data_IF_672375694134
#
_entry.id   IF_672375694134
#
_cell.length_a   1.000
_cell.length_b   1.000
_cell.length_c   1.000
_cell.angle_alpha   90.00
_cell.angle_beta   90.00
_cell.angle_gamma   90.00
#
_symmetry.space_group_name_H-M   'P 1'
#
loop_
_entity.id
_entity.type
_entity.pdbx_description
1 polymer ?
#
# COMPACT_ATOMS: atom_id res chain seq x y z
N UNK A 1 -5.82 -4.39 -19.87
CA UNK A 1 -4.46 -4.13 -19.04
C UNK A 1 -3.67 -3.24 -20.02
N UNK A 2 -3.38 -2.37 -20.67
CA UNK A 2 -2.12 -1.71 -21.81
C UNK A 2 -0.87 -1.47 -20.95
N UNK A 3 -1.12 -0.74 -20.20
CA UNK A 3 0.09 -0.02 -19.63
C UNK A 3 0.88 -1.13 -18.32
N UNK A 4 0.22 -2.38 -17.58
CA UNK A 4 0.62 -3.23 -16.77
C UNK A 4 2.27 -3.93 -17.01
N UNK A 5 2.32 -3.83 -18.11
CA UNK A 5 3.74 -4.76 -19.08
C UNK A 5 4.81 -3.58 -19.10
N UNK A 6 4.27 -2.96 -18.86
CA UNK A 6 5.46 -1.14 -19.07
C UNK A 6 5.40 -0.76 -17.75
N UNK A 7 5.09 -0.60 -16.87
CA UNK A 7 4.75 0.01 -15.03
C UNK A 7 6.41 0.15 -14.92
N UNK A 8 6.86 1.08 -14.33
CA UNK A 8 8.56 0.96 -13.47
C UNK A 8 8.19 -0.18 -12.38
N UNK A 9 9.60 -0.83 -12.28
CA UNK A 9 9.79 -1.49 -11.09
C UNK A 9 10.13 -0.88 -9.67
N UNK A 10 9.46 -0.99 -8.69
CA UNK A 10 9.33 -0.41 -7.36
C UNK A 10 10.96 -0.66 -7.34
N UNK A 11 11.76 0.83 -6.86
CA UNK A 11 13.31 0.52 -6.22
C UNK A 11 13.65 -0.19 -5.28
N UNK A 12 14.65 -0.96 -4.49
CA UNK A 12 15.23 -1.14 -3.55
C UNK A 12 15.91 0.57 -2.90
N UNK A 13 15.59 0.91 -1.86
CA UNK A 13 16.84 2.29 -1.62
C UNK A 13 17.96 2.02 -0.91
N UNK A 14 18.88 2.66 -0.95
CA UNK A 14 20.13 2.53 -0.84
C UNK A 14 20.32 2.40 0.99
N UNK A 15 20.80 1.33 1.33
CA UNK A 15 20.99 0.86 2.61
C UNK A 15 20.83 2.33 3.71
N UNK A 16 22.34 2.99 3.59
CA UNK A 16 22.89 4.19 4.08
C UNK A 16 21.33 5.56 4.44
N UNK A 17 20.50 5.51 3.54
CA UNK A 17 19.65 6.26 3.33
C UNK A 17 18.48 5.18 4.40
N UNK A 18 17.97 4.36 3.69
CA UNK A 18 17.47 3.56 5.10
C UNK A 18 17.57 3.29 5.93
N UNK A 19 18.89 3.70 6.90
CA UNK A 19 19.29 3.70 7.77
C UNK A 19 19.23 4.96 8.30
N UNK A 20 19.58 6.45 8.10
CA UNK A 20 19.37 7.27 8.31
C UNK A 20 18.19 7.47 8.68
N UNK A 21 16.87 7.64 7.70
CA UNK A 21 15.87 7.54 7.29
C UNK A 21 15.21 6.88 8.76
N UNK A 22 15.24 6.05 9.12
CA UNK A 22 14.97 5.52 9.98
C UNK A 22 15.29 5.91 11.44
N UNK A 23 16.75 6.77 11.72
CA UNK A 23 17.24 6.81 12.89
C UNK A 23 16.67 8.63 12.70
N UNK A 24 16.32 9.30 11.93
CA UNK A 24 15.36 10.41 11.95
C UNK A 24 14.37 10.17 12.47
N UNK A 25 13.76 9.11 12.05
CA UNK A 25 12.08 8.89 12.59
C UNK A 25 11.88 8.56 14.08
N UNK A 26 12.82 8.11 14.58
CA UNK A 26 12.92 7.37 15.97
C UNK A 26 13.71 8.32 16.55
N UNK A 27 14.12 9.53 16.23
CA UNK A 27 14.54 10.36 17.32
C UNK A 27 13.41 11.44 17.90
N UNK A 28 12.56 11.62 17.47
CA UNK A 28 11.66 12.20 18.52
C UNK A 28 10.74 11.08 18.78
N UNK A 29 10.79 10.00 18.89
CA UNK A 29 9.96 9.13 19.56
C UNK A 29 10.96 8.43 20.89
N UNK A 30 12.20 8.41 20.66
CA UNK A 30 12.67 7.82 21.88
C UNK A 30 13.78 9.22 22.86
N UNK A 31 13.95 8.62 24.09
CA UNK A 31 14.76 9.63 24.78
C UNK A 31 16.08 9.33 24.84
N UNK A 32 16.92 10.47 24.78
CA UNK A 32 18.84 10.14 24.84
C UNK A 32 19.22 9.11 24.78
N UNK A 33 19.10 7.98 25.56
CA UNK A 33 19.51 6.89 26.34
C UNK A 33 19.68 6.02 25.40
N UNK A 34 17.97 5.74 25.03
CA UNK A 34 17.25 4.76 24.09
C UNK A 34 17.84 5.01 22.98
N UNK A 35 18.08 6.23 22.07
CA UNK A 35 18.27 6.71 21.02
C UNK A 35 20.10 6.20 20.77
N UNK A 36 20.85 6.56 21.54
CA UNK A 36 22.10 6.26 21.52
C UNK A 36 22.47 5.16 21.49
N UNK A 37 21.47 4.04 22.33
CA UNK A 37 22.00 2.45 21.22
C UNK A 37 20.66 2.18 20.44
N UNK A 38 19.85 2.46 20.24
CA UNK A 38 19.53 2.29 18.67
C UNK A 38 20.50 2.48 17.42
N UNK A 39 20.82 4.29 17.70
CA UNK A 39 22.05 4.68 16.81
C UNK A 39 23.61 3.37 16.49
N UNK A 40 23.87 2.92 17.82
CA UNK A 40 24.93 2.06 17.67
C UNK A 40 24.17 0.45 16.90
N UNK A 41 23.59 0.25 17.01
CA UNK A 41 22.30 -0.55 16.84
C UNK A 41 22.38 -0.71 14.80
N UNK A 42 21.84 0.43 14.49
CA UNK A 42 22.20 0.43 13.53
C UNK A 42 22.97 0.87 12.74
N UNK A 43 24.20 1.27 13.29
CA UNK A 43 25.44 1.92 12.84
C UNK A 43 26.24 0.63 12.29
N UNK A 44 26.08 -1.09 13.65
CA UNK A 44 26.65 -2.38 13.69
C UNK A 44 25.50 -3.15 12.38
N UNK A 45 24.87 -3.06 12.28
CA UNK A 45 23.72 -3.17 11.21
C UNK A 45 24.25 -3.10 9.82
N UNK A 46 24.33 -1.77 9.55
CA UNK A 46 24.59 -1.15 8.45
C UNK A 46 26.12 -1.26 8.18
N UNK A 47 27.36 -1.63 9.12
CA UNK A 47 28.55 -1.89 8.85
C UNK A 47 28.45 -3.90 8.68
N UNK A 48 27.74 -4.32 9.24
CA UNK A 48 27.95 -6.01 9.37
C UNK A 48 26.81 -6.57 8.34
N UNK A 49 25.95 -7.12 8.86
CA UNK A 49 24.96 -8.47 8.69
C UNK A 49 23.82 -7.50 7.43
N UNK A 50 23.69 -6.42 7.42
CA UNK A 50 23.15 -5.44 6.87
C UNK A 50 23.41 -5.07 4.97
N UNK A 51 24.31 -5.60 4.81
CA UNK A 51 25.20 -5.40 3.75
C UNK A 51 24.52 -6.75 2.91
N UNK A 52 24.91 -7.86 3.66
CA UNK A 52 24.78 -8.97 3.01
C UNK A 52 23.02 -9.10 3.14
N UNK A 53 22.25 -8.87 3.57
CA UNK A 53 20.85 -8.90 3.44
C UNK A 53 20.44 -8.02 2.59
N UNK A 54 21.30 -6.71 2.38
CA UNK A 54 20.65 -5.53 1.06
C UNK A 54 21.03 -6.23 -0.22
N UNK A 55 22.31 -7.00 -0.35
CA UNK A 55 22.56 -7.85 -1.51
C UNK A 55 21.54 -9.39 -2.14
N UNK A 56 21.11 -9.87 -1.06
CA UNK A 56 19.97 -10.92 -0.96
C UNK A 56 19.08 -10.60 -1.33
N UNK A 57 18.19 -9.12 -0.85
CA UNK A 57 16.87 -8.41 -1.43
C UNK A 57 17.23 -8.10 -2.57
N UNK A 58 18.24 -7.41 -3.15
CA UNK A 58 18.50 -6.72 -4.67
C UNK A 58 18.74 -8.12 -5.83
N UNK A 59 19.05 -9.44 -5.16
CA UNK A 59 19.13 -10.83 -5.73
C UNK A 59 17.69 -11.19 -6.00
N UNK A 60 17.25 -11.16 -4.94
CA UNK A 60 15.79 -12.05 -4.69
C UNK A 60 14.41 -11.04 -5.97
N UNK A 61 14.69 -9.53 -5.84
CA UNK A 61 14.33 -8.74 -6.86
C UNK A 61 14.62 -8.98 -8.75
N UNK A 62 15.88 -9.04 -8.08
CA UNK A 62 16.56 -9.29 -10.22
C UNK A 62 15.72 -10.50 -10.35
N UNK A 63 15.58 -11.80 -9.61
CA UNK A 63 15.09 -13.32 -10.07
C UNK A 63 13.60 -12.50 -10.24
N UNK A 64 13.00 -12.20 -9.43
CA UNK A 64 11.52 -12.51 -9.52
C UNK A 64 10.71 -10.78 -10.14
N UNK A 65 11.35 -10.34 -11.53
CA UNK A 65 10.93 -9.11 -12.21
C UNK A 65 9.39 -8.88 -12.21
N UNK A 66 8.74 -10.15 -12.70
CA UNK A 66 7.68 -10.12 -12.77
C UNK A 66 6.32 -9.06 -11.74
N UNK A 67 7.43 -9.31 -10.49
CA UNK A 67 6.45 -8.47 -9.51
C UNK A 67 7.49 -7.37 -8.92
N UNK A 68 7.16 -7.10 -7.36
CA UNK A 68 8.21 -6.45 -6.52
C UNK A 68 8.50 -7.01 -5.49
N UNK A 69 9.75 -6.57 -4.86
CA UNK A 69 10.15 -7.13 -3.97
C UNK A 69 9.87 -7.38 -2.32
N UNK A 70 8.83 -6.38 -2.83
CA UNK A 70 7.70 -6.60 -1.18
C UNK A 70 6.34 -6.82 -1.21
N UNK A 71 5.95 -7.22 -2.25
CA UNK A 71 4.31 -7.71 -2.95
C UNK A 71 4.13 -8.56 -1.68
N UNK A 72 4.83 -10.19 -1.95
CA UNK A 72 4.37 -11.16 -0.84
C UNK A 72 4.78 -10.98 0.56
N UNK A 73 6.12 -10.47 1.34
CA UNK A 73 5.86 -10.33 2.14
C UNK A 73 5.12 -9.51 2.84
N UNK A 74 4.20 -8.13 1.99
CA UNK A 74 3.14 -7.62 2.55
C UNK A 74 1.86 -7.99 2.75
N UNK A 75 1.40 -9.26 1.79
CA UNK A 75 0.61 -9.47 1.30
C UNK A 75 0.74 -10.56 2.89
N UNK A 76 1.84 -11.54 2.97
CA UNK A 76 2.07 -12.27 3.91
C UNK A 76 2.22 -12.02 5.50
N UNK A 77 2.12 -10.32 5.50
CA UNK A 77 1.94 -9.86 6.93
C UNK A 77 0.42 -9.65 7.78
N UNK A 78 -0.63 -9.36 6.45
CA UNK A 78 -2.12 -9.18 6.31
C UNK A 78 -2.49 -11.05 6.81
N UNK A 79 -2.34 -11.80 5.84
CA UNK A 79 -2.16 -13.70 6.06
C UNK A 79 -2.39 -13.86 7.16
N UNK A 80 -1.14 -13.97 7.38
CA UNK A 80 -0.38 -14.39 8.94
C UNK A 80 -0.69 -13.92 10.45
N UNK A 81 -0.91 -12.37 10.49
CA UNK A 81 -2.28 -11.79 11.48
C UNK A 81 -3.10 -12.77 11.97
N UNK A 82 -3.50 -12.84 13.36
CA UNK A 82 -4.30 -14.10 14.17
C UNK A 82 -5.39 -12.69 14.23
N UNK A 83 -5.35 -11.70 14.58
CA UNK A 83 -6.28 -10.57 15.19
C UNK A 83 -7.45 -10.92 14.33
N UNK A 84 -8.50 -10.53 15.03
CA UNK A 84 -9.72 -10.98 14.01
C UNK A 84 -9.73 -9.32 13.51
N UNK A 85 -10.32 -9.63 11.86
CA UNK A 85 -10.09 -8.65 10.77
C UNK A 85 -11.13 -7.44 10.77
N UNK A 86 -12.54 -7.72 11.82
CA UNK A 86 -13.08 -6.59 12.40
C UNK A 86 -12.54 -5.70 12.96
N UNK A 87 -12.20 -4.11 12.89
CA UNK A 87 -11.26 -3.19 13.78
C UNK A 87 -10.00 -3.07 13.28
N UNK A 88 -9.54 -4.43 13.49
CA UNK A 88 -8.20 -4.45 13.50
C UNK A 88 -7.41 -3.67 11.83
N UNK A 89 -8.21 -4.80 10.73
CA UNK A 89 -8.17 -4.37 8.99
C UNK A 89 -9.10 -4.14 8.63
N UNK A 90 -10.48 -4.23 8.51
CA UNK A 90 -11.31 -3.88 7.86
C UNK A 90 -11.14 -2.43 7.88
N UNK A 91 -11.79 -1.45 7.04
CA UNK A 91 -11.91 0.20 7.02
C UNK A 91 -13.34 -0.03 6.84
N UNK A 92 -13.94 1.26 7.05
CA UNK A 92 -15.46 0.83 6.56
C UNK A 92 -15.62 2.64 6.24
N UNK A 93 -16.61 2.42 4.81
CA UNK A 93 -16.77 3.93 4.70
C UNK A 93 -18.38 4.19 5.26
N UNK A 94 -18.37 5.62 5.15
CA UNK A 94 -20.02 5.35 5.62
C UNK A 94 -20.53 6.67 4.38
N UNK A 95 -21.93 6.20 3.65
CA UNK A 95 -21.79 7.24 3.14
C UNK A 95 -22.98 8.56 3.13
N UNK A 96 -23.16 9.33 2.60
CA UNK A 96 -24.01 10.67 2.86
C UNK A 96 -25.65 10.18 2.75
N UNK A 97 -26.28 10.62 3.45
CA UNK A 97 -27.52 10.19 2.84
C UNK A 97 -27.74 11.00 1.94
N UNK A 98 -29.06 10.28 1.03
CA UNK A 98 -29.14 11.05 -0.11
C UNK A 98 -30.30 12.54 0.27
N UNK A 99 -30.47 13.65 -0.19
CA UNK A 99 -30.84 15.02 0.07
C UNK A 99 -32.43 14.99 0.13
N UNK A 100 -32.86 13.64 -0.59
CA UNK A 100 -33.61 13.45 -0.88
C UNK A 100 -34.66 12.39 0.01
N UNK A 101 -35.71 12.98 1.21
CA UNK A 101 -35.98 11.74 2.14
C UNK A 101 -36.31 10.50 1.43
N UNK A 102 -37.53 10.78 0.65
CA UNK A 102 -37.76 9.75 0.01
C UNK A 102 -36.72 8.40 -0.28
N UNK A 103 -35.64 8.97 -0.49
CA UNK A 103 -34.41 7.65 -1.37
C UNK A 103 -33.51 7.41 -0.04
N UNK A 104 -33.99 7.68 0.91
CA UNK A 104 -33.50 6.94 2.23
C UNK A 104 -34.22 5.87 3.12
N UNK A 105 -35.09 5.47 1.74
CA UNK A 105 -36.34 4.86 2.37
C UNK A 105 -35.34 3.27 1.77
N UNK A 106 -35.15 2.07 2.97
CA UNK A 106 -34.14 1.06 3.16
C UNK A 106 -34.15 0.13 1.75
N UNK A 107 -35.17 -0.07 1.08
CA UNK A 107 -35.89 -0.56 -0.42
C UNK A 107 -35.00 0.29 -1.27
N UNK A 108 -35.48 0.96 -1.43
CA UNK A 108 -35.29 2.08 -2.52
C UNK A 108 -33.81 2.40 -2.77
N UNK A 109 -33.36 2.45 -1.48
CA UNK A 109 -31.91 2.89 -1.18
C UNK A 109 -30.74 1.69 -1.64
N UNK A 110 -31.17 0.32 -1.08
CA UNK A 110 -30.60 -0.90 -1.70
C UNK A 110 -30.84 -1.00 -2.84
N UNK A 111 -31.69 -1.13 -3.89
CA UNK A 111 -32.21 -1.25 -5.21
C UNK A 111 -30.99 -0.21 -6.02
N UNK A 112 -31.02 1.10 -5.25
CA UNK A 112 -30.49 2.23 -6.46
C UNK A 112 -28.84 1.75 -6.10
N UNK A 113 -28.19 1.44 -4.70
CA UNK A 113 -26.76 0.86 -4.59
C UNK A 113 -26.38 -0.32 -5.47
N UNK A 114 -27.81 -1.19 -5.07
CA UNK A 114 -26.84 -2.32 -6.21
C UNK A 114 -27.03 -2.28 -7.48
N UNK A 115 -27.70 -1.14 -8.06
CA UNK A 115 -28.27 -1.00 -9.82
C UNK A 115 -26.96 -0.45 -10.14
N UNK A 116 -26.41 0.86 -9.16
CA UNK A 116 -25.63 1.31 -9.36
C UNK A 116 -24.09 0.80 -9.06
N UNK A 117 -23.48 -0.43 -8.04
CA UNK A 117 -22.35 -1.43 -7.94
C UNK A 117 -22.39 -2.16 -9.28
N UNK A 118 -23.61 -2.57 -10.03
CA UNK A 118 -23.52 -3.38 -11.20
C UNK A 118 -23.08 -2.63 -12.57
N UNK A 119 -23.47 -1.71 -12.64
CA UNK A 119 -23.49 -0.27 -13.64
C UNK A 119 -21.64 0.27 -13.34
N UNK A 120 -21.11 0.58 -12.45
CA UNK A 120 -19.59 1.13 -11.97
C UNK A 120 -19.01 -0.45 -12.80
N UNK A 121 -19.11 -2.31 -12.03
CA UNK A 121 -18.27 -3.39 -12.46
C UNK A 121 -18.76 -3.13 -14.23
N UNK A 122 -19.67 -3.01 -14.93
CA UNK A 122 -19.74 -3.12 -16.12
C UNK A 122 -19.04 -2.16 -16.62
N UNK A 123 -18.87 -0.98 -15.92
CA UNK A 123 -17.76 0.31 -17.20
C UNK A 123 -16.69 -0.45 -16.45
N UNK A 124 -16.25 -0.70 -15.04
CA UNK A 124 -14.69 -1.02 -15.10
C UNK A 124 -14.64 -2.03 -15.88
N UNK A 125 -15.37 -3.32 -16.50
CA UNK A 125 -14.62 -4.09 -16.62
C UNK A 125 -14.77 -3.74 -17.98
N UNK A 126 -15.55 -2.79 -18.94
CA UNK A 126 -16.06 -2.85 -20.02
C UNK A 126 -14.68 -1.70 -20.40
N UNK A 127 -13.99 -0.72 -19.26
CA UNK A 127 -13.00 0.35 -19.41
C UNK A 127 -11.98 0.03 -19.32
N UNK A 128 -11.92 -0.66 -18.50
CA UNK A 128 -10.46 -1.31 -17.55
C UNK A 128 -9.79 -2.09 -18.51
N UNK A 129 -10.57 -3.10 -19.13
CA UNK A 129 -10.05 -3.71 -20.06
C UNK A 129 -9.75 -2.44 -21.42
N UNK A 130 -10.18 -1.97 -21.58
CA UNK A 130 -10.10 -1.07 -23.34
C UNK A 130 -8.76 -0.09 -23.10
N UNK A 131 -8.63 0.55 -21.94
CA UNK A 131 -7.39 2.07 -21.43
C UNK A 131 -6.25 1.70 -20.96
N UNK A 132 -6.37 0.29 -19.73
CA UNK A 132 -5.75 -0.09 -18.72
C UNK A 132 -5.17 0.98 -17.97
N UNK A 133 -5.75 1.86 -17.51
CA UNK A 133 -5.50 3.03 -17.14
C UNK A 133 -6.34 4.03 -16.46
N UNK A 134 -6.08 4.93 -15.75
CA UNK A 134 -7.71 5.36 -14.85
C UNK A 134 -7.52 7.13 -16.07
N UNK A 135 -8.31 7.63 -15.83
CA UNK A 135 -8.44 8.94 -15.98
C UNK A 135 -7.80 9.74 -14.90
N UNK A 136 -6.77 10.42 -15.15
CA UNK A 136 -6.34 11.29 -14.32
C UNK A 136 -6.72 12.50 -15.02
N UNK A 137 -7.68 13.32 -14.79
CA UNK A 137 -7.54 15.17 -15.06
C UNK A 137 -6.85 15.64 -13.70
N UNK A 138 -5.61 15.60 -14.45
CA UNK A 138 -4.49 17.02 -13.81
C UNK A 138 -5.69 18.33 -13.80
N UNK A 139 -5.85 18.53 -12.62
CA UNK A 139 -6.10 19.98 -12.26
C UNK A 139 -5.39 20.75 -12.68
N UNK A 140 -4.92 21.44 -14.04
CA UNK A 140 -4.14 22.28 -14.20
C UNK A 140 -4.38 23.37 -13.19
N UNK A 141 -4.33 24.14 -12.56
CA UNK A 141 -4.27 25.47 -11.94
C UNK A 141 -3.11 26.30 -12.96
#
# INVERSE_FOLDING_TARGET
MHFQQSLPRLPIPKLDLTCERYLAAQRPLLIDEAYRKTEFNVNQFKSSVGKQLQNMLKNYDKQNKHTSYISEFWFDSYLRDRKPIPINYNPMLVMHKDERPEYNDQLLLNCKSCYKFFTILQVYESWYIRTGSFPYKSKKE
#
